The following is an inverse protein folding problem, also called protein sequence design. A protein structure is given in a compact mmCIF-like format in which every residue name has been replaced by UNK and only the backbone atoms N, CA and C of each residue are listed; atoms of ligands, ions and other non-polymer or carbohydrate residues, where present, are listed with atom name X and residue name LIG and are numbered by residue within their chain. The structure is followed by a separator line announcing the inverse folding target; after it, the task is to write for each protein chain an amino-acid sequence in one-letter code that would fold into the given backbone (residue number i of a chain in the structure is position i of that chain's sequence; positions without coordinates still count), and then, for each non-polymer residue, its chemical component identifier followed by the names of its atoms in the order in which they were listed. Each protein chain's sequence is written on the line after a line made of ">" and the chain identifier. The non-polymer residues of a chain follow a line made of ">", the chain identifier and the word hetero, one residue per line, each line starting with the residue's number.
data_IF_710349835850
#
_entry.id   IF_710349835850
#
_cell.length_a   1.000
_cell.length_b   1.000
_cell.length_c   1.000
_cell.angle_alpha   90.00
_cell.angle_beta   90.00
_cell.angle_gamma   90.00
#
_symmetry.space_group_name_H-M   'P 1'
#
loop_
_entity.id
_entity.type
_entity.pdbx_description
1 polymer ?
#
# COMPACT_ATOMS: atom_id res chain seq x y z
N UNK A 1 6.37 -21.97 -9.83
CA UNK A 1 5.48 -20.98 -9.78
C UNK A 1 6.04 -19.61 -11.01
N UNK A 2 5.11 -19.10 -11.45
CA UNK A 2 5.39 -17.44 -12.35
C UNK A 2 5.83 -16.56 -11.57
N UNK A 3 7.01 -16.04 -11.88
CA UNK A 3 7.16 -14.28 -11.55
C UNK A 3 7.73 -13.86 -12.82
N UNK A 4 7.21 -12.79 -13.03
CA UNK A 4 7.78 -11.35 -14.54
C UNK A 4 8.54 -10.87 -13.76
N UNK A 5 8.91 -10.72 -12.45
CA UNK A 5 9.83 -9.80 -11.56
C UNK A 5 10.14 -9.45 -10.51
N UNK A 6 10.45 -8.51 -10.05
CA UNK A 6 10.35 -8.03 -8.48
C UNK A 6 8.97 -8.00 -8.42
N UNK A 7 8.87 -9.14 -6.44
CA UNK A 7 7.33 -9.23 -6.49
C UNK A 7 7.69 -8.42 -4.80
N UNK A 8 6.80 -7.19 -5.14
CA UNK A 8 6.46 -6.68 -3.89
C UNK A 8 4.99 -7.45 -2.86
N UNK A 9 5.10 -6.49 -2.21
CA UNK A 9 4.23 -7.37 -0.91
C UNK A 9 4.44 -6.48 0.56
N UNK A 10 3.25 -6.24 1.09
CA UNK A 10 3.19 -5.24 2.16
C UNK A 10 3.81 -7.04 3.24
N UNK A 11 4.65 -5.84 4.41
CA UNK A 11 5.61 -6.86 5.24
C UNK A 11 4.91 -7.88 6.22
N UNK A 12 3.35 -7.53 6.47
CA UNK A 12 2.66 -8.32 6.74
C UNK A 12 1.93 -9.28 6.37
N UNK A 13 1.98 -9.18 4.92
CA UNK A 13 2.20 -10.59 3.95
C UNK A 13 2.73 -11.24 3.75
N UNK A 14 4.23 -11.78 5.02
CA UNK A 14 4.72 -12.51 4.54
C UNK A 14 4.76 -13.91 4.92
N UNK A 15 3.74 -14.52 5.50
CA UNK A 15 3.04 -15.67 5.60
C UNK A 15 1.71 -16.31 4.84
N UNK A 16 1.80 -15.09 3.78
CA UNK A 16 0.94 -15.17 2.88
C UNK A 16 1.45 -16.13 1.70
N UNK A 17 0.32 -17.08 0.76
CA UNK A 17 0.77 -17.36 -0.02
C UNK A 17 0.54 -16.17 -1.36
N UNK A 18 2.03 -16.00 -1.74
CA UNK A 18 1.98 -15.06 -3.18
C UNK A 18 1.46 -15.58 -4.26
N UNK A 19 0.52 -15.14 -4.98
CA UNK A 19 0.27 -15.59 -6.47
C UNK A 19 0.52 -14.29 -7.55
N UNK A 20 1.17 -14.35 -8.21
CA UNK A 20 1.28 -13.66 -9.65
C UNK A 20 -0.15 -13.68 -10.42
N UNK A 21 -1.02 -12.94 -10.25
CA UNK A 21 -2.01 -12.84 -11.70
C UNK A 21 -2.03 -11.43 -12.36
N UNK A 22 -1.10 -10.15 -12.24
CA UNK A 22 -1.02 -9.45 -13.02
C UNK A 22 0.22 -8.77 -12.34
N UNK A 23 0.99 -8.16 -13.89
CA UNK A 23 2.39 -7.47 -13.54
C UNK A 23 2.58 -6.42 -14.72
N UNK A 24 3.19 -5.23 -13.51
CA UNK A 24 3.39 -4.13 -14.17
C UNK A 24 2.14 -3.49 -13.29
N UNK A 25 1.89 -2.04 -14.10
CA UNK A 25 0.71 -0.80 -13.14
C UNK A 25 -0.02 -0.66 -14.64
N UNK A 26 -1.36 -0.32 -14.14
CA UNK A 26 -2.20 0.27 -15.47
C UNK A 26 -2.10 1.74 -15.52
N UNK A 27 -1.91 2.31 -14.35
CA UNK A 27 -1.49 3.17 -14.37
C UNK A 27 -0.30 4.35 -14.72
N UNK A 28 0.71 3.58 -14.07
CA UNK A 28 2.42 4.06 -14.61
C UNK A 28 2.97 5.36 -14.80
N UNK A 29 1.95 6.18 -13.92
CA UNK A 29 2.03 7.77 -14.36
C UNK A 29 2.74 8.52 -13.30
N UNK A 30 2.89 7.75 -11.55
CA UNK A 30 3.06 8.28 -10.88
C UNK A 30 4.74 8.71 -10.64
N UNK A 31 4.54 10.21 -10.55
CA UNK A 31 5.90 10.78 -10.41
C UNK A 31 7.05 10.46 -9.58
N UNK A 32 7.16 9.54 -8.46
CA UNK A 32 7.48 9.57 -7.19
C UNK A 32 8.27 7.48 -7.86
N UNK A 33 7.05 6.95 -8.92
CA UNK A 33 7.22 5.31 -8.84
C UNK A 33 8.44 5.07 -9.87
N UNK A 34 8.96 4.38 -9.68
CA UNK A 34 10.30 3.42 -10.56
C UNK A 34 9.40 2.03 -10.24
N UNK A 35 8.78 1.64 -9.35
CA UNK A 35 8.08 0.26 -9.10
C UNK A 35 7.56 0.00 -10.51
N UNK A 36 8.35 -1.31 -11.24
CA UNK A 36 7.83 -2.05 -12.31
C UNK A 36 8.60 -1.04 -13.76
N UNK A 37 9.94 -0.22 -13.58
CA UNK A 37 9.80 0.33 -14.58
C UNK A 37 11.10 -0.46 -15.97
N UNK A 38 11.52 -1.54 -14.91
CA UNK A 38 12.38 -2.75 -15.76
C UNK A 38 11.42 -4.07 -16.24
N UNK A 39 10.05 -3.50 -16.37
CA UNK A 39 9.39 -4.13 -17.64
C UNK A 39 9.25 -3.93 -18.63
N UNK A 40 9.18 -4.87 -20.02
CA UNK A 40 9.28 -4.41 -21.26
C UNK A 40 7.89 -3.66 -21.71
N UNK A 41 6.83 -3.58 -20.51
CA UNK A 41 5.24 -3.76 -20.95
C UNK A 41 4.73 -2.89 -20.02
N UNK A 42 3.95 -2.14 -19.95
CA UNK A 42 3.22 -1.58 -18.92
C UNK A 42 2.33 -2.06 -17.76
N UNK A 43 1.34 -2.99 -18.50
CA UNK A 43 0.53 -3.90 -17.70
C UNK A 43 -0.09 -5.25 -18.42
N UNK A 44 -0.04 -6.46 -17.61
CA UNK A 44 -0.74 -7.12 -18.28
C UNK A 44 -1.15 -8.42 -17.51
N UNK A 45 -1.78 -9.07 -17.33
CA UNK A 45 -2.76 -9.60 -16.10
C UNK A 45 -1.85 -11.24 -16.98
N UNK A 46 -1.63 -12.13 -16.14
CA UNK A 46 -1.16 -13.60 -16.18
C UNK A 46 -2.33 -14.50 -16.44
N UNK A 47 -1.83 -15.43 -17.42
CA UNK A 47 -2.48 -16.41 -18.30
C UNK A 47 -3.25 -17.00 -17.11
N UNK A 48 -4.92 -17.20 -17.29
CA UNK A 48 -5.46 -18.48 -16.44
C UNK A 48 -4.49 -19.52 -16.16
N UNK A 49 -3.98 -20.45 -17.19
CA UNK A 49 -3.34 -21.52 -17.41
C UNK A 49 -2.32 -21.22 -15.91
N UNK A 50 -1.22 -20.32 -16.11
CA UNK A 50 -0.45 -19.99 -15.35
C UNK A 50 -0.32 -19.94 -14.24
N UNK A 51 -1.64 -19.40 -13.90
CA UNK A 51 -2.32 -18.78 -12.69
C UNK A 51 -2.55 -20.01 -11.73
N UNK A 52 -3.49 -21.07 -12.92
CA UNK A 52 -3.81 -22.48 -12.13
C UNK A 52 -2.73 -23.58 -11.99
N UNK A 53 -1.26 -23.37 -12.94
CA UNK A 53 -0.32 -23.88 -12.46
C UNK A 53 0.74 -23.68 -11.36
N UNK A 54 0.84 -22.36 -10.91
CA UNK A 54 0.89 -22.29 -9.91
C UNK A 54 0.46 -22.49 -8.42
N UNK A 55 -0.76 -22.85 -8.91
CA UNK A 55 -1.76 -23.32 -7.72
C UNK A 55 -1.59 -24.53 -6.71
N UNK A 56 -1.52 -25.24 -8.36
CA UNK A 56 -1.27 -26.82 -8.30
C UNK A 56 0.24 -26.99 -8.09
N UNK A 57 1.19 -25.94 -8.58
CA UNK A 57 2.68 -26.30 -7.89
C UNK A 57 2.91 -25.92 -6.21
N UNK A 58 2.43 -24.47 -6.11
CA UNK A 58 2.16 -24.24 -4.54
C UNK A 58 1.95 -25.33 -3.33
N UNK A 59 0.23 -26.36 -4.09
CA UNK A 59 -0.31 -27.33 -3.49
C UNK A 59 0.46 -28.04 -2.78
N UNK A 60 1.23 -28.59 -4.05
CA UNK A 60 2.27 -29.91 -3.80
C UNK A 60 3.18 -29.11 -2.90
N UNK A 61 3.63 -27.95 -3.09
CA UNK A 61 4.83 -27.67 -1.97
C UNK A 61 4.22 -27.74 -0.50
N UNK A 62 3.23 -27.11 -0.06
CA UNK A 62 2.72 -26.68 0.74
C UNK A 62 2.46 -27.84 1.91
N UNK A 63 1.51 -29.31 0.75
CA UNK A 63 1.48 -30.73 1.25
C UNK A 63 3.09 -31.06 1.61
N UNK A 64 4.14 -30.69 1.15
CA UNK A 64 5.29 -31.67 1.39
C UNK A 64 6.24 -31.21 1.94
N UNK A 65 6.69 -30.09 2.35
CA UNK A 65 7.25 -29.50 3.04
C UNK A 65 7.39 -28.79 4.35
N UNK A 66 5.39 -28.34 4.39
CA UNK A 66 5.27 -27.60 5.54
C UNK A 66 4.14 -27.97 6.58
N UNK A 67 3.64 -28.46 5.65
CA UNK A 67 2.09 -29.32 6.51
C UNK A 67 1.41 -28.48 7.49
N UNK A 68 1.19 -27.21 7.07
CA UNK A 68 0.74 -25.91 7.39
C UNK A 68 -0.94 -25.83 6.36
N UNK A 69 -1.59 -25.66 7.31
CA UNK A 69 -2.46 -24.73 6.45
C UNK A 69 -2.45 -23.59 6.06
N UNK A 70 -2.93 -23.52 4.55
CA UNK A 70 -2.55 -22.45 3.88
C UNK A 70 -4.22 -21.26 4.23
N UNK A 71 -4.25 -20.33 4.85
CA UNK A 71 -5.66 -19.76 4.87
C UNK A 71 -5.27 -18.26 4.43
N UNK A 72 -4.63 -17.71 4.11
CA UNK A 72 -4.46 -16.58 3.20
C UNK A 72 -3.46 -16.63 2.08
N UNK A 73 -4.29 -15.94 1.15
CA UNK A 73 -2.90 -15.65 -0.48
C UNK A 73 -3.51 -14.45 -0.54
N UNK A 74 -1.76 -13.45 -1.32
CA UNK A 74 -2.02 -12.27 -1.41
C UNK A 74 -1.51 -12.63 -3.20
N UNK A 75 -2.68 -11.39 -3.61
CA UNK A 75 -2.27 -11.66 -5.30
C UNK A 75 -1.35 -10.15 -5.67
N UNK A 76 -0.19 -10.91 -6.11
CA UNK A 76 1.04 -10.15 -6.55
C UNK A 76 0.54 -9.28 -7.73
N UNK A 77 1.52 -7.79 -8.15
CA UNK A 77 1.54 -7.37 -9.37
C UNK A 77 1.11 -5.91 -8.40
N UNK A 78 1.00 -4.67 -9.15
CA UNK A 78 0.84 -3.25 -8.71
C UNK A 78 -0.63 -2.89 -8.36
N UNK A 79 -1.71 -3.65 -9.33
CA UNK A 79 -2.84 -3.24 -8.48
C UNK A 79 -3.90 -4.82 -9.21
N UNK A 80 -3.67 -5.71 -9.09
CA UNK A 80 -4.34 -6.84 -9.14
C UNK A 80 -5.90 -6.30 -9.18
N UNK A 81 -6.13 -5.47 -7.92
CA UNK A 81 -7.95 -5.27 -8.24
C UNK A 81 -8.33 -4.61 -9.05
N UNK A 82 -7.42 -4.28 -10.19
CA UNK A 82 -8.12 -3.60 -11.84
C UNK A 82 -8.63 -4.44 -12.62
N UNK A 83 -8.37 -5.90 -12.11
CA UNK A 83 -8.92 -6.96 -12.97
C UNK A 83 -10.75 -6.82 -12.77
N UNK A 84 -11.10 -7.14 -14.01
CA UNK A 84 -12.85 -7.22 -14.22
C UNK A 84 -13.35 -8.30 -13.18
N UNK A 85 -14.16 -8.09 -12.62
CA UNK A 85 -15.34 -8.85 -11.19
C UNK A 85 -15.34 -10.66 -12.19
N UNK A 86 -15.81 -10.74 -12.81
CA UNK A 86 -15.73 -12.08 -13.88
C UNK A 86 -14.52 -12.62 -13.47
N UNK A 87 -13.26 -12.09 -14.01
CA UNK A 87 -12.08 -12.47 -13.90
C UNK A 87 -11.65 -12.55 -12.54
N UNK A 88 -11.60 -11.91 -11.56
CA UNK A 88 -11.48 -11.87 -9.55
C UNK A 88 -12.30 -13.04 -9.45
N UNK A 89 -13.69 -13.21 -9.79
CA UNK A 89 -14.02 -14.31 -9.35
C UNK A 89 -13.75 -15.81 -9.73
N UNK A 90 -13.34 -15.56 -11.29
CA UNK A 90 -12.50 -17.16 -11.67
C UNK A 90 -11.25 -17.39 -10.59
N UNK A 91 -10.47 -16.47 -10.18
CA UNK A 91 -9.46 -16.69 -9.43
C UNK A 91 -9.54 -17.05 -8.23
N UNK A 92 -10.89 -16.35 -7.54
CA UNK A 92 -11.12 -16.88 -6.24
C UNK A 92 -11.47 -18.42 -6.19
N UNK A 93 -12.64 -18.83 -7.30
CA UNK A 93 -13.04 -19.98 -7.93
C UNK A 93 -11.56 -21.12 -7.83
N UNK A 94 -10.63 -21.04 -8.54
CA UNK A 94 -9.31 -21.90 -8.48
C UNK A 94 -8.52 -21.47 -7.27
N UNK A 95 -8.47 -20.69 -6.50
CA UNK A 95 -7.80 -20.21 -4.82
C UNK A 95 -8.46 -21.53 -4.01
N UNK A 96 -9.64 -21.43 -4.14
CA UNK A 96 -10.45 -22.44 -3.29
C UNK A 96 -10.60 -24.15 -3.81
N UNK A 97 -10.42 -24.90 -5.04
CA UNK A 97 -10.35 -25.51 -5.63
C UNK A 97 -9.14 -26.08 -4.66
N UNK A 98 -7.87 -24.94 -5.21
CA UNK A 98 -6.57 -25.87 -4.89
C UNK A 98 -5.92 -25.69 -3.19
N UNK A 99 -6.92 -24.93 -2.68
CA UNK A 99 -6.59 -24.79 -1.13
C UNK A 99 -8.24 -24.74 -0.25
N UNK A 100 -8.55 -25.58 -0.37
CA UNK A 100 -10.04 -25.52 0.41
C UNK A 100 -10.26 -25.03 1.95
N UNK A 101 -9.14 -24.85 2.46
CA UNK A 101 -9.23 -23.99 3.56
C UNK A 101 -8.52 -22.67 3.66
N UNK A 102 -8.65 -21.63 2.48
CA UNK A 102 -8.39 -20.52 2.03
C UNK A 102 -9.49 -19.76 3.04
N UNK A 103 -9.59 -18.49 4.02
CA UNK A 103 -10.31 -17.82 4.03
C UNK A 103 -10.04 -16.46 3.83
N UNK A 104 -9.17 -16.04 3.48
CA UNK A 104 -8.84 -14.66 2.63
C UNK A 104 -8.07 -14.33 1.58
N UNK A 105 -8.33 -13.63 0.65
CA UNK A 105 -7.84 -13.36 -0.19
C UNK A 105 -7.47 -12.03 -0.55
N UNK A 106 -5.95 -11.30 -0.27
CA UNK A 106 -5.57 -9.74 -0.35
C UNK A 106 -5.07 -9.56 -1.61
N UNK A 107 -5.04 -8.15 -1.75
CA UNK A 107 -4.33 -7.79 -3.14
C UNK A 107 -3.36 -6.22 -3.23
N UNK A 108 -2.99 -5.82 -3.47
CA UNK A 108 -2.76 -4.39 -3.97
C UNK A 108 -3.97 -3.79 -4.68
N UNK A 109 -4.34 -2.70 -4.76
CA UNK A 109 -5.78 -1.71 -5.63
C UNK A 109 -4.98 -0.18 -5.51
N UNK A 110 -5.22 0.33 -6.38
CA UNK A 110 -5.55 1.61 -6.22
C UNK A 110 -7.18 2.17 -6.11
N UNK A 111 -7.13 3.59 -5.61
CA UNK A 111 -8.35 3.77 -5.33
C UNK A 111 -9.60 3.91 -6.63
N UNK A 112 -9.20 3.89 -7.71
CA UNK A 112 -9.41 3.67 -8.92
C UNK A 112 -9.49 2.56 -9.43
N UNK A 113 -9.42 1.53 -8.78
CA UNK A 113 -9.82 -0.02 -9.48
C UNK A 113 -10.52 -0.11 -8.78
N UNK A 114 -11.63 0.48 -7.46
CA UNK A 114 -13.05 0.26 -6.81
C UNK A 114 -13.83 0.90 -7.72
N UNK A 115 -13.67 1.64 -8.58
CA UNK A 115 -14.84 2.58 -9.22
C UNK A 115 -15.08 1.29 -10.78
N UNK A 116 -14.66 0.19 -10.73
CA UNK A 116 -14.82 -0.52 -12.18
C UNK A 116 -15.59 -1.65 -11.67
N UNK A 117 -16.58 -1.37 -10.27
CA UNK A 117 -17.15 -2.68 -9.93
C UNK A 117 -18.05 -1.90 -9.29
N UNK A 118 -19.52 -2.51 -9.09
CA UNK A 118 -20.75 -2.19 -8.96
C UNK A 118 -20.59 -2.14 -7.35
N UNK A 119 -21.22 -1.55 -6.61
CA UNK A 119 -21.65 -1.94 -4.71
C UNK A 119 -21.66 -3.96 -4.82
N UNK A 120 -22.52 -3.79 -5.78
CA UNK A 120 -23.26 -5.87 -5.73
C UNK A 120 -21.73 -6.51 -5.91
N UNK A 121 -21.47 -6.66 -7.01
CA UNK A 121 -20.25 -7.10 -7.22
C UNK A 121 -19.01 -6.70 -6.42
N UNK A 122 -18.40 -6.12 -5.50
CA UNK A 122 -17.92 -5.83 -3.99
C UNK A 122 -18.61 -7.02 -2.88
N UNK A 123 -20.12 -6.36 -3.08
CA UNK A 123 -20.27 -7.52 -1.86
C UNK A 123 -20.04 -9.27 -2.25
N UNK A 124 -20.19 -9.32 -3.27
CA UNK A 124 -19.65 -10.61 -3.88
C UNK A 124 -18.35 -11.03 -4.27
N UNK A 125 -17.85 -10.26 -4.43
CA UNK A 125 -16.40 -10.61 -4.13
C UNK A 125 -15.70 -11.03 -2.46
N UNK A 126 -16.39 -10.12 -1.74
CA UNK A 126 -16.53 -9.81 0.06
C UNK A 126 -16.49 -11.53 0.30
N UNK A 127 -17.94 -11.87 -0.65
CA UNK A 127 -18.20 -13.43 -0.01
C UNK A 127 -17.62 -14.47 -0.71
N UNK A 128 -16.73 -14.27 -1.62
CA UNK A 128 -15.62 -15.04 -2.64
C UNK A 128 -14.26 -15.02 -1.67
N UNK A 129 -14.43 -14.53 -0.59
CA UNK A 129 -13.00 -14.33 0.18
C UNK A 129 -12.45 -13.20 -0.07
N UNK A 130 -12.67 -12.26 -1.00
CA UNK A 130 -11.24 -10.55 -0.84
C UNK A 130 -11.68 -9.91 0.33
N UNK A 131 -10.48 -9.71 0.83
CA UNK A 131 -10.47 -9.20 1.95
C UNK A 131 -9.33 -8.68 2.81
N UNK A 132 -8.90 -7.96 3.22
CA UNK A 132 -7.40 -7.03 3.37
C UNK A 132 -7.17 -7.23 2.12
N UNK A 133 -7.51 -5.64 1.45
CA UNK A 133 -7.11 -4.35 0.37
C UNK A 133 -5.95 -3.97 1.09
N UNK A 134 -4.70 -3.63 0.44
CA UNK A 134 -3.70 -2.69 0.65
C UNK A 134 -3.60 -1.59 -0.83
N UNK A 135 -4.17 -0.24 -0.26
CA UNK A 135 -4.16 0.97 -1.16
C UNK A 135 -3.48 1.92 -0.80
N UNK A 136 -2.66 1.95 -1.97
CA UNK A 136 -1.75 3.49 -1.93
C UNK A 136 -2.31 4.29 -1.92
N UNK A 137 -2.83 4.95 -1.09
CA UNK A 137 -3.50 6.37 -0.87
C UNK A 137 -2.27 7.35 -1.27
N UNK A 138 -1.38 6.96 -0.55
CA UNK A 138 0.01 7.66 -0.27
C UNK A 138 -0.12 9.30 0.34
N UNK A 139 -1.38 9.90 0.22
CA UNK A 139 -1.51 10.92 0.93
C UNK A 139 -2.94 11.54 0.43
N UNK A 140 -3.69 12.27 0.90
CA UNK A 140 -5.19 12.87 0.74
C UNK A 140 -5.14 14.78 0.48
N UNK A 141 -3.90 14.69 0.30
CA UNK A 141 -3.95 16.40 0.12
C UNK A 141 -3.65 16.07 -1.51
N UNK A 142 -4.29 17.06 -2.14
CA UNK A 142 -5.37 17.06 -3.08
C UNK A 142 -4.18 18.04 -4.29
N UNK A 143 -3.04 18.67 -3.57
CA UNK A 143 -2.09 19.33 -4.58
C UNK A 143 -0.99 18.02 -4.52
N UNK A 144 -1.09 17.93 -3.30
CA UNK A 144 0.16 16.81 -3.83
C UNK A 144 -0.26 15.60 -4.86
N UNK A 145 -1.73 15.00 -4.66
CA UNK A 145 -1.95 13.86 -5.37
C UNK A 145 -1.89 14.54 -6.94
N UNK A 146 -1.90 15.89 -7.07
CA UNK A 146 -2.28 16.36 -8.56
C UNK A 146 -0.77 16.31 -8.95
N UNK A 147 -0.19 16.71 -8.64
CA UNK A 147 1.25 17.36 -8.57
C UNK A 147 2.16 16.00 -8.89
N UNK A 148 2.05 14.80 -8.09
CA UNK A 148 2.20 13.10 -8.19
C UNK A 148 1.86 12.53 -9.48
N UNK A 149 0.77 13.22 -9.97
CA UNK A 149 -0.16 12.53 -11.13
C UNK A 149 -0.79 10.92 -10.71
N UNK A 150 -1.67 11.21 -9.31
CA UNK A 150 -1.88 10.02 -8.75
C UNK A 150 -3.08 9.78 -9.79
N UNK A 151 -4.10 10.53 -9.76
CA UNK A 151 -5.29 9.93 -10.93
C UNK A 151 -6.56 10.01 -10.16
N UNK A 152 -6.21 10.38 -9.15
CA UNK A 152 -7.52 10.82 -7.68
C UNK A 152 -7.34 11.59 -7.29
N UNK A 153 -8.34 12.11 -6.24
CA UNK A 153 -8.08 13.49 -4.80
C UNK A 153 -8.57 12.69 -3.86
N UNK A 154 -8.70 13.24 -3.00
CA UNK A 154 -9.06 12.92 -1.68
C UNK A 154 -10.71 12.27 -1.27
N UNK A 155 -11.38 13.45 -2.07
CA UNK A 155 -12.90 12.86 -2.42
C UNK A 155 -13.41 11.82 -3.24
N UNK A 156 -12.48 11.10 -4.08
CA UNK A 156 -12.61 9.48 -4.87
C UNK A 156 -11.89 8.69 -3.37
N UNK A 157 -11.08 9.11 -2.71
CA UNK A 157 -10.04 7.81 -1.41
C UNK A 157 -11.68 7.66 -0.55
N UNK A 158 -12.12 8.85 -0.16
CA UNK A 158 -13.32 8.94 0.83
C UNK A 158 -14.65 8.23 0.08
N UNK A 159 -14.93 8.05 -0.99
CA UNK A 159 -16.05 7.87 -1.86
C UNK A 159 -15.79 6.26 -2.06
N UNK A 160 -14.65 5.91 -2.45
CA UNK A 160 -14.48 4.32 -2.89
C UNK A 160 -14.32 3.51 -1.67
N UNK A 161 -13.57 3.65 -0.95
CA UNK A 161 -13.31 3.41 0.58
C UNK A 161 -14.26 3.17 1.54
N UNK A 162 -14.80 3.69 1.42
CA UNK A 162 -16.59 4.30 1.49
C UNK A 162 -17.62 2.76 1.26
N UNK A 163 -17.13 2.79 -0.36
CA UNK A 163 -17.90 1.56 -0.64
C UNK A 163 -17.71 0.50 -0.46
N UNK A 164 -15.80 -0.07 0.00
CA UNK A 164 -15.70 -1.16 0.87
C UNK A 164 -16.02 -1.22 1.97
N UNK A 165 -15.99 -0.39 2.91
CA UNK A 165 -17.05 -0.35 4.03
C UNK A 165 -18.51 -0.74 4.06
N UNK A 166 -19.14 0.06 3.23
CA UNK A 166 -20.15 -1.09 2.65
C UNK A 166 -20.28 -2.24 2.47
N UNK A 167 -19.32 -2.56 1.96
CA UNK A 167 -19.34 -4.22 1.41
C UNK A 167 -19.03 -5.05 1.88
N UNK A 168 -17.95 -4.73 3.03
CA UNK A 168 -17.61 -5.40 4.52
C UNK A 168 -16.10 -6.09 4.13
N UNK A 169 -15.78 -5.09 3.19
CA UNK A 169 -13.84 -5.81 2.71
C UNK A 169 -13.11 -4.96 3.11
N UNK A 170 -12.23 -5.62 4.58
CA UNK A 170 -11.31 -4.86 5.25
C UNK A 170 -10.26 -3.83 4.05
N UNK A 171 -9.42 -2.93 4.47
CA UNK A 171 -8.18 -2.55 3.89
C UNK A 171 -7.21 -1.89 4.76
N UNK A 172 -6.20 -1.80 3.97
CA UNK A 172 -4.96 -0.80 4.87
C UNK A 172 -4.67 -0.13 3.92
N UNK A 173 -4.41 1.48 4.36
CA UNK A 173 -3.92 2.36 3.58
C UNK A 173 -2.32 2.78 3.47
N UNK A 174 -1.69 2.97 2.58
CA UNK A 174 -0.04 3.20 2.52
C UNK A 174 0.14 4.64 2.67
N UNK A 175 0.06 5.39 3.16
CA UNK A 175 0.70 6.74 3.41
C UNK A 175 2.44 7.15 3.39
N UNK A 176 2.21 7.94 2.44
CA UNK A 176 3.85 8.04 1.79
C UNK A 176 4.79 9.51 2.25
N UNK A 177 5.47 9.27 3.23
CA UNK A 177 5.69 10.84 3.98
C UNK A 177 6.88 11.56 3.16
N UNK A 178 6.18 12.58 3.64
CA UNK A 178 7.22 13.43 2.63
C UNK A 178 6.83 13.91 1.19
N UNK A 179 6.40 13.05 0.43
CA UNK A 179 5.18 13.53 -0.62
C UNK A 179 4.71 15.23 -0.77
N UNK A 180 3.95 15.48 0.00
CA UNK A 180 3.51 16.80 0.10
C UNK A 180 5.20 17.92 -0.52
N UNK A 181 6.06 17.71 0.03
CA UNK A 181 7.30 18.37 -0.19
C UNK A 181 7.29 19.42 0.86
N UNK A 182 8.55 20.11 0.77
CA UNK A 182 9.22 20.80 2.04
C UNK A 182 7.83 22.01 2.64
N UNK A 183 8.02 22.33 3.56
CA UNK A 183 6.89 22.92 4.96
C UNK A 183 5.65 22.26 4.54
N UNK A 184 4.98 21.62 3.91
CA UNK A 184 3.84 20.75 3.53
C UNK A 184 3.38 19.79 4.18
N UNK A 185 4.04 18.74 4.66
CA UNK A 185 3.98 17.50 5.48
C UNK A 185 2.92 17.26 6.56
N UNK A 186 2.77 18.61 7.49
CA UNK A 186 1.91 18.28 8.55
C UNK A 186 0.41 18.83 8.15
N UNK A 187 0.27 19.72 6.93
CA UNK A 187 -0.93 20.02 6.19
C UNK A 187 -1.80 18.56 5.74
N UNK A 188 -0.65 17.86 4.57
CA UNK A 188 -0.88 16.91 3.97
C UNK A 188 -1.47 15.65 4.65
N UNK A 189 0.08 15.57 6.37
CA UNK A 189 -1.18 14.62 7.23
C UNK A 189 -2.26 14.92 7.73
N UNK A 190 -2.41 16.33 8.20
CA UNK A 190 -4.09 16.44 8.64
C UNK A 190 -5.04 16.31 8.07
N UNK A 191 -4.73 16.07 6.18
CA UNK A 191 -6.09 16.60 5.48
C UNK A 191 -5.88 14.63 5.48
N UNK A 192 -4.95 13.64 5.19
CA UNK A 192 -4.96 12.37 5.52
C UNK A 192 -5.68 11.67 6.84
N UNK A 193 -5.55 12.37 7.74
CA UNK A 193 -6.33 11.84 9.12
C UNK A 193 -7.81 12.23 8.66
N UNK A 194 -8.06 13.38 8.14
CA UNK A 194 -9.37 13.75 8.43
C UNK A 194 -10.11 12.94 7.82
N UNK A 195 -9.85 12.80 6.33
CA UNK A 195 -10.20 11.22 5.27
C UNK A 195 -10.14 10.03 6.46
N UNK A 196 -9.53 10.07 6.90
CA UNK A 196 -9.27 8.62 7.61
C UNK A 196 -10.37 7.91 8.42
N UNK A 197 -10.17 9.72 9.34
CA UNK A 197 -11.33 10.18 10.51
C UNK A 197 -12.96 9.38 10.04
N UNK A 198 -13.03 9.48 8.62
CA UNK A 198 -14.81 9.22 8.00
C UNK A 198 -14.30 7.50 7.32
N UNK A 199 -13.79 7.31 7.62
CA UNK A 199 -13.46 5.25 6.89
C UNK A 199 -12.85 4.54 8.02
N UNK A 200 -13.16 3.36 7.81
CA UNK A 200 -12.50 2.17 8.01
C UNK A 200 -11.22 1.41 8.26
N UNK A 201 -10.03 2.30 7.78
CA UNK A 201 -8.47 1.10 7.87
C UNK A 201 -8.73 0.17 8.55
N UNK A 202 -8.38 -0.82 8.47
CA UNK A 202 -7.55 -1.60 9.58
C UNK A 202 -6.11 -1.09 9.53
N UNK A 203 -5.58 -0.66 8.92
CA UNK A 203 -4.19 -0.55 9.40
C UNK A 203 -3.71 0.86 8.28
N UNK A 204 -3.03 1.82 9.44
CA UNK A 204 -2.71 2.84 8.07
C UNK A 204 -0.76 2.91 8.61
N UNK A 205 -0.15 2.36 7.05
CA UNK A 205 1.23 2.19 7.13
C UNK A 205 1.79 3.41 6.25
N UNK A 206 2.69 3.98 7.53
CA UNK A 206 3.89 5.36 6.85
C UNK A 206 4.76 4.92 6.39
N UNK A 207 5.17 5.14 5.14
CA UNK A 207 6.47 4.54 4.91
C UNK A 207 7.16 6.24 4.07
N UNK A 208 8.21 6.03 4.62
CA UNK A 208 9.38 7.62 3.94
C UNK A 208 9.24 7.80 2.82
N UNK A 209 9.30 8.57 1.69
CA UNK A 209 9.41 8.59 0.43
C UNK A 209 10.67 8.61 0.31
N UNK A 210 11.20 7.39 -1.07
CA UNK A 210 12.50 7.42 -1.61
C UNK A 210 12.50 7.76 -2.67
N UNK A 211 13.32 9.07 -3.06
CA UNK A 211 13.59 9.79 -4.68
C UNK A 211 14.65 8.78 -4.59
N UNK A 212 14.26 7.89 -6.04
CA UNK A 212 14.68 7.54 -7.35
C UNK A 212 15.63 8.42 -8.40
N UNK A 213 16.59 8.21 -8.48
CA UNK A 213 17.17 9.05 -9.78
C UNK A 213 16.36 8.66 -10.83
N UNK A 214 15.86 8.08 -11.19
CA UNK A 214 14.91 7.67 -12.25
C UNK A 214 13.55 8.21 -12.54
N UNK A 215 13.35 8.39 -11.24
CA UNK A 215 12.13 8.82 -11.20
C UNK A 215 11.92 10.14 -11.93
N UNK A 216 10.70 10.43 -12.18
CA UNK A 216 10.04 11.35 -12.71
C UNK A 216 10.15 12.72 -11.76
N UNK A 217 9.75 11.88 -10.64
CA UNK A 217 9.89 13.06 -9.69
C UNK A 217 11.26 14.12 -8.97
N UNK A 218 12.20 13.25 -9.47
CA UNK A 218 14.13 13.72 -9.24
C UNK A 218 14.13 14.37 -10.29
N UNK A 219 13.48 14.50 -12.01
CA UNK A 219 13.68 15.31 -12.75
C UNK A 219 12.77 16.80 -12.32
N UNK A 220 11.82 16.55 -11.52
CA UNK A 220 11.34 17.95 -11.15
C UNK A 220 11.73 18.76 -10.07
N UNK A 221 12.48 18.30 -8.82
CA UNK A 221 13.20 18.62 -8.09
C UNK A 221 14.73 19.47 -8.79
N UNK A 222 15.51 18.67 -10.07
CA UNK A 222 16.36 19.12 -10.63
C UNK A 222 16.37 20.78 -11.75
N UNK A 223 14.48 20.39 -11.54
CA UNK A 223 14.07 21.60 -12.37
C UNK A 223 13.73 23.04 -11.00
N UNK A 224 13.67 22.36 -9.64
CA UNK A 224 13.11 23.34 -9.13
C UNK A 224 11.69 23.21 -9.05
N UNK A 225 10.96 22.22 -9.40
CA UNK A 225 9.87 22.60 -9.36
C UNK A 225 9.29 22.06 -7.92
N UNK A 226 9.95 20.98 -7.16
CA UNK A 226 9.50 20.78 -6.22
C UNK A 226 10.72 20.09 -5.25
N UNK A 227 10.36 20.39 -3.50
CA UNK A 227 11.94 20.73 -3.21
C UNK A 227 11.43 19.51 -1.85
N UNK A 228 12.56 18.23 -1.75
CA UNK A 228 12.13 17.31 -0.71
C UNK A 228 12.07 18.02 0.78
N UNK A 229 11.29 17.85 2.07
CA UNK A 229 11.16 18.42 2.91
C UNK A 229 12.44 17.17 3.91
N UNK A 230 12.87 17.91 4.65
CA UNK A 230 13.81 17.41 5.88
C UNK A 230 13.78 16.50 6.40
N UNK A 231 14.46 15.45 7.29
CA UNK A 231 14.19 14.07 7.66
C UNK A 231 13.42 14.66 9.18
N UNK A 232 13.61 15.91 9.77
CA UNK A 232 13.14 16.41 10.79
C UNK A 232 11.22 17.16 10.45
N UNK A 233 11.34 17.48 9.17
CA UNK A 233 10.17 18.11 8.74
C UNK A 233 9.06 16.47 8.58
N UNK A 234 9.59 15.59 7.97
CA UNK A 234 9.23 14.67 7.85
C UNK A 234 8.56 13.69 9.21
N UNK A 235 9.21 13.12 10.28
CA UNK A 235 8.56 13.06 11.86
C UNK A 235 7.84 14.05 12.11
N UNK A 236 7.64 15.21 11.98
CA UNK A 236 6.82 16.31 12.08
C UNK A 236 5.73 15.77 11.62
N UNK A 237 5.55 15.84 9.84
CA UNK A 237 4.74 15.05 9.26
C UNK A 237 3.85 13.69 9.65
N UNK A 238 4.68 12.75 10.53
CA UNK A 238 4.27 11.67 10.72
C UNK A 238 3.80 11.72 12.50
N UNK A 239 4.44 12.61 12.97
CA UNK A 239 3.24 13.11 13.92
C UNK A 239 2.36 13.75 14.27
N UNK A 240 1.75 14.47 13.25
CA UNK A 240 0.41 15.22 12.93
C UNK A 240 -0.46 14.08 12.61
N UNK A 241 0.11 13.03 11.64
CA UNK A 241 -0.58 11.84 10.83
C UNK A 241 -1.06 11.71 12.63
N UNK A 242 -0.57 10.69 13.04
CA UNK A 242 -0.58 10.00 14.29
C UNK A 242 -1.39 10.95 15.56
N UNK A 243 -1.17 12.33 15.65
CA UNK A 243 -2.39 13.15 16.33
C UNK A 243 -3.52 13.10 15.66
N UNK A 244 -3.43 13.33 14.69
CA UNK A 244 -5.01 13.18 13.62
C UNK A 244 -5.66 12.19 13.70
N UNK A 245 -5.30 11.22 13.83
CA UNK A 245 -5.96 10.09 13.56
C UNK A 245 -6.77 9.26 15.19
N UNK A 246 -8.33 9.35 14.77
CA UNK A 246 -8.83 9.25 16.12
C UNK A 246 -9.89 8.07 15.36
N UNK A 247 -9.67 7.42 14.78
CA UNK A 247 -10.20 6.08 14.65
C UNK A 247 -9.36 4.67 15.42
N UNK A 248 -10.26 3.47 15.81
CA UNK A 248 -9.43 2.71 16.11
C UNK A 248 -8.96 2.18 14.89
N UNK A 249 -7.59 1.81 14.42
CA UNK A 249 -7.21 1.43 13.45
C UNK A 249 -5.26 1.04 14.10
N UNK A 250 -4.47 0.10 13.14
CA UNK A 250 -3.20 -0.63 13.52
C UNK A 250 -2.65 1.08 12.76
N UNK A 251 -1.92 1.71 13.32
CA UNK A 251 -0.76 2.35 12.87
C UNK A 251 0.78 1.33 12.48
N UNK A 252 1.22 1.44 11.76
CA UNK A 252 2.80 0.85 11.46
C UNK A 252 3.71 2.09 10.43
N UNK A 253 4.89 2.17 10.79
CA UNK A 253 5.89 2.68 10.02
C UNK A 253 7.79 1.56 10.26
N UNK A 254 7.05 0.18 9.44
CA UNK A 254 7.53 -0.75 9.64
C UNK A 254 8.84 -0.82 8.25
N UNK A 255 8.37 0.40 7.17
CA UNK A 255 9.35 -0.33 5.99
C UNK A 255 10.54 0.40 6.02
N UNK A 256 11.47 0.04 5.62
CA UNK A 256 13.43 0.08 5.52
C UNK A 256 13.14 1.57 5.50
N UNK A 257 12.80 2.52 4.38
CA UNK A 257 12.80 3.39 4.50
C UNK A 257 12.69 4.50 5.80
N UNK A 258 12.04 3.82 6.80
CA UNK A 258 11.95 5.01 8.02
C UNK A 258 13.38 4.18 9.21
N UNK A 259 13.93 5.26 9.60
CA UNK A 259 14.94 5.20 10.69
C UNK A 259 14.58 4.46 11.82
N UNK A 260 13.49 4.83 11.95
CA UNK A 260 12.81 4.00 13.36
C UNK A 260 11.53 3.35 12.81
N UNK A 261 11.59 2.09 13.60
CA UNK A 261 10.19 1.68 13.43
C UNK A 261 9.42 1.69 14.58
N UNK A 262 7.94 2.03 13.87
CA UNK A 262 6.79 2.43 14.94
C UNK A 262 6.00 1.20 14.47
N UNK A 263 4.75 0.81 15.73
CA UNK A 263 3.53 0.08 15.65
C UNK A 263 2.75 -0.05 17.04
N UNK A 264 1.66 0.31 16.66
CA UNK A 264 0.72 0.62 17.65
C UNK A 264 -0.50 0.69 17.50
N UNK A 265 -0.95 0.41 18.12
CA UNK A 265 -3.29 0.51 18.14
C UNK A 265 -3.75 1.36 18.47
N UNK A 266 -4.01 2.32 17.72
CA UNK A 266 -4.88 3.16 18.14
C UNK A 266 -6.27 3.47 18.49
N UNK A 267 -7.10 3.77 19.76
CA UNK A 267 -6.31 4.80 20.14
C UNK A 267 -5.02 4.67 21.18
N UNK A 268 -5.39 3.56 21.92
CA UNK A 268 -4.78 2.87 23.02
C UNK A 268 -3.27 3.39 22.99
N UNK A 269 -2.68 3.02 21.94
CA UNK A 269 -1.12 3.38 21.52
C UNK A 269 -0.49 5.02 22.11
N UNK A 270 -1.60 5.71 20.82
CA UNK A 270 -1.65 7.10 20.84
C UNK A 270 -0.51 7.92 21.65
N UNK A 271 -0.76 8.17 22.52
CA UNK A 271 0.34 8.55 23.74
C UNK A 271 1.68 8.12 23.13
N UNK A 272 2.06 6.92 23.34
CA UNK A 272 3.42 6.06 23.28
C UNK A 272 4.06 6.85 22.05
N UNK A 273 2.99 6.72 20.92
CA UNK A 273 3.91 7.11 19.42
C UNK A 273 4.10 8.63 19.43
N UNK A 274 2.93 9.42 20.35
CA UNK A 274 3.48 11.18 19.91
C UNK A 274 4.83 11.07 21.04
N UNK A 275 4.69 10.58 22.23
CA UNK A 275 5.85 10.21 22.96
C UNK A 275 7.43 10.57 22.43
N UNK A 276 7.25 8.90 21.82
CA UNK A 276 8.23 8.34 21.33
C UNK A 276 9.00 9.35 19.96
N UNK A 277 7.68 10.08 18.87
CA UNK A 277 7.88 10.91 17.79
C UNK A 277 8.56 12.30 18.16
N UNK A 278 8.14 12.55 19.48
CA UNK A 278 8.18 14.30 20.17
C UNK A 278 9.96 13.85 20.73
N UNK A 279 10.45 13.02 21.23
CA UNK A 279 11.73 12.48 21.73
C UNK A 279 12.80 12.19 20.13
N UNK A 280 12.41 12.09 19.28
CA UNK A 280 13.19 11.91 18.02
C UNK A 280 13.09 13.30 17.67
N UNK A 281 12.05 14.13 17.29
CA UNK A 281 12.30 15.15 16.41
C UNK A 281 13.07 16.29 17.17
N UNK A 282 13.30 15.87 18.58
CA UNK A 282 14.00 17.00 19.64
C UNK A 282 15.21 16.49 19.74
N UNK A 283 15.41 15.19 19.78
CA UNK A 283 17.22 14.55 20.01
C UNK A 283 18.01 14.20 19.03
N UNK A 284 17.33 13.86 17.44
CA UNK A 284 17.61 12.78 16.27
C UNK A 284 17.98 14.21 15.76
N UNK A 285 19.41 14.05 15.33
CA UNK A 285 19.91 15.77 14.29
C UNK A 285 19.40 15.50 13.04
N UNK A 286 19.25 16.16 12.04
CA UNK A 286 19.17 15.98 10.78
C UNK A 286 20.18 15.17 9.66
N UNK A 287 21.42 15.37 10.14
CA UNK A 287 22.64 14.47 9.56
C UNK A 287 22.40 13.38 10.22
N UNK A 288 22.01 12.88 10.94
CA UNK A 288 22.25 11.41 11.78
C UNK A 288 20.66 10.84 10.34
N UNK A 289 19.59 11.14 11.00
CA UNK A 289 18.55 10.86 10.07
C UNK A 289 19.03 10.92 8.49
N UNK A 290 19.35 11.78 8.02
CA UNK A 290 20.16 11.99 6.60
C UNK A 290 20.84 10.71 6.38
N UNK A 291 21.90 10.26 7.11
CA UNK A 291 22.62 9.63 6.64
C UNK A 291 22.22 7.62 6.62
N UNK A 292 21.59 7.90 7.32
CA UNK A 292 20.65 6.47 7.69
C UNK A 292 20.05 6.40 6.50
N UNK A 293 19.10 7.29 5.47
CA UNK A 293 18.23 7.50 4.48
C UNK A 293 19.32 7.13 3.49
N UNK A 294 20.77 7.22 3.17
CA UNK A 294 21.59 7.31 2.28
C UNK A 294 22.16 6.39 2.58
N UNK A 295 22.23 5.64 3.40
CA UNK A 295 22.42 4.16 3.32
C UNK A 295 21.94 2.92 3.16
N UNK A 296 20.51 3.33 2.79
CA UNK A 296 19.13 2.37 2.43
C UNK A 296 19.09 2.43 0.90
N UNK A 297 19.91 1.12 0.39
CA UNK A 297 20.51 1.01 -0.73
C UNK A 297 19.04 0.02 -1.74
N UNK A 298 18.86 -0.56 -0.74
CA UNK A 298 17.09 -1.47 -2.00
C UNK A 298 15.95 -1.67 -0.58
N UNK A 299 14.99 -0.65 -1.32
CA UNK A 299 13.81 -0.64 -1.26
C UNK A 299 12.99 -1.58 -2.08
#
# INVERSE_FOLDING_TARGET
>A
MHYTGTIWRPPYEASSLLLEVTAGCTHHRCKFCTLYADLPFQFRMSPMEDIEADLKEAQKIYRSFFGRKVSRTFLTGANPFVLKYDRLMEISGLVHRYFPGMETIGSFSRVTDITLKTDEELAALHGAGYDGLTIGIETADDEALRFMDKGYLAADILEQCGRLDRAGIRYSFFYLTGISGEGRGEDGAKATAAVCNKLHPALVGANMLTIYPDSKLYGEIRQGNWKEESETEKYKEVRALVEGLEIPTEFAALGASNAFQLHGVLPEDKGKLLAFLDDVIKNVGEDELRRYRESVHHL
#
